data_IF_511574261019
#
_entry.id   IF_511574261019
#
_cell.length_a   1.000
_cell.length_b   1.000
_cell.length_c   1.000
_cell.angle_alpha   90.00
_cell.angle_beta   90.00
_cell.angle_gamma   90.00
#
_symmetry.space_group_name_H-M   'P 1'
#
loop_
_entity.id
_entity.type
_entity.pdbx_description
1 polymer ?
#
# COMPACT_ATOMS: atom_id res chain seq x y z
N UNK A 1 6.69 -14.20 7.38
CA UNK A 1 5.99 -14.07 8.40
C UNK A 1 4.86 -15.03 8.14
N UNK A 2 4.31 -15.93 9.56
CA UNK A 2 3.29 -16.78 9.04
C UNK A 2 1.58 -15.64 8.72
N UNK A 3 1.24 -15.96 7.61
CA UNK A 3 0.09 -15.04 7.31
C UNK A 3 -1.12 -16.04 8.34
N UNK A 4 -1.66 -15.36 9.05
CA UNK A 4 -2.53 -15.62 9.98
C UNK A 4 -3.85 -16.41 9.50
N UNK A 5 -4.71 -17.23 10.48
CA UNK A 5 -5.55 -18.36 10.48
C UNK A 5 -6.69 -17.33 9.61
N UNK A 6 -7.06 -17.50 8.77
CA UNK A 6 -8.35 -17.64 7.92
C UNK A 6 -9.77 -17.14 9.13
N UNK A 7 -9.94 -16.21 9.70
CA UNK A 7 -11.30 -16.74 10.53
C UNK A 7 -12.21 -15.48 9.87
N UNK A 8 -13.30 -15.77 10.24
CA UNK A 8 -14.48 -15.24 10.05
C UNK A 8 -14.87 -13.96 10.95
N UNK A 9 -14.32 -13.13 11.29
CA UNK A 9 -14.79 -11.68 12.22
C UNK A 9 -15.13 -10.62 12.15
N UNK A 10 -15.32 -9.83 13.04
CA UNK A 10 -15.32 -8.08 12.68
C UNK A 10 -13.68 -7.79 12.97
N UNK A 11 -13.63 -7.10 11.76
CA UNK A 11 -12.33 -5.76 12.11
C UNK A 11 -11.38 -5.64 13.42
N UNK A 12 -12.31 -5.42 13.85
CA UNK A 12 -11.35 -5.58 15.88
C UNK A 12 -11.13 -6.54 15.95
N UNK A 13 -11.39 -7.63 15.60
CA UNK A 13 -11.45 -8.86 16.43
C UNK A 13 -9.92 -9.46 15.45
N UNK A 14 -10.12 -9.50 14.20
CA UNK A 14 -8.83 -9.60 13.17
C UNK A 14 -7.53 -8.45 14.02
N UNK A 15 -7.86 -7.36 14.04
CA UNK A 15 -6.56 -6.02 14.42
C UNK A 15 -6.09 -6.66 16.10
N UNK A 16 -6.99 -7.15 17.27
CA UNK A 16 -6.55 -7.15 18.30
C UNK A 16 -5.33 -8.51 18.51
N UNK A 17 -5.51 -9.34 17.76
CA UNK A 17 -4.13 -10.31 17.86
C UNK A 17 -3.27 -10.08 16.45
N UNK A 18 -3.45 -9.26 16.33
CA UNK A 18 -2.18 -8.83 15.09
C UNK A 18 -1.27 -7.88 15.20
N UNK A 19 0.24 -8.36 14.84
CA UNK A 19 1.12 -6.92 15.13
C UNK A 19 1.50 -6.30 13.35
N UNK A 20 1.21 -6.76 12.58
CA UNK A 20 0.77 -6.04 11.27
C UNK A 20 -0.45 -6.21 10.55
N UNK A 21 -1.49 -5.04 10.19
CA UNK A 21 -2.26 -5.01 9.84
C UNK A 21 -2.47 -4.34 8.25
N UNK A 22 -2.78 -5.09 7.03
CA UNK A 22 -3.18 -4.61 5.86
C UNK A 22 -4.44 -4.20 5.59
N UNK A 23 -4.35 -2.57 5.07
CA UNK A 23 -5.37 -2.03 4.51
C UNK A 23 -5.55 -2.24 2.84
N UNK A 24 -6.40 -3.40 2.84
CA UNK A 24 -7.04 -3.40 1.43
C UNK A 24 -8.05 -3.19 0.89
N UNK A 25 -8.58 -2.08 1.53
CA UNK A 25 -9.73 -1.69 1.30
C UNK A 25 -9.88 -0.30 0.15
N UNK A 26 -11.06 -0.68 -0.61
CA UNK A 26 -11.54 0.64 -1.75
C UNK A 26 -11.54 1.99 -0.43
N UNK A 27 -11.02 3.23 -1.41
CA UNK A 27 -10.87 4.46 -0.63
C UNK A 27 -11.90 4.98 0.20
N UNK A 28 -13.26 4.75 -0.35
CA UNK A 28 -14.16 5.16 0.07
C UNK A 28 -14.49 4.23 1.79
N UNK A 29 -14.12 2.99 1.54
CA UNK A 29 -14.15 2.34 2.99
C UNK A 29 -13.65 2.28 3.72
N UNK A 30 -12.53 3.22 3.26
CA UNK A 30 -11.46 2.99 4.27
C UNK A 30 -10.87 3.75 5.57
N UNK A 31 -11.61 4.96 5.93
CA UNK A 31 -11.67 5.69 6.92
C UNK A 31 -12.85 4.48 7.69
N UNK A 32 -13.85 4.27 7.29
CA UNK A 32 -14.61 3.14 8.51
C UNK A 32 -13.69 2.20 8.68
N UNK A 33 -13.40 1.44 7.76
CA UNK A 33 -12.27 0.30 8.23
C UNK A 33 -11.33 0.59 9.57
N UNK A 34 -10.66 1.88 9.26
CA UNK A 34 -9.34 2.02 10.27
C UNK A 34 -9.93 2.21 11.55
N UNK A 35 -10.86 2.93 11.42
CA UNK A 35 -12.26 3.35 12.91
C UNK A 35 -12.51 1.84 13.43
N UNK A 36 -12.81 0.98 12.67
CA UNK A 36 -13.67 -0.24 12.83
C UNK A 36 -12.57 -1.25 13.76
N UNK A 37 -10.99 -1.16 13.81
CA UNK A 37 -10.18 -1.98 13.89
C UNK A 37 -9.73 -1.83 15.63
N UNK A 38 -10.64 -0.76 16.05
CA UNK A 38 -10.16 -0.62 17.72
C UNK A 38 -8.83 0.23 17.81
N UNK A 39 -8.26 -0.44 18.78
CA UNK A 39 -6.80 0.01 19.30
C UNK A 39 -5.70 -0.36 18.27
N UNK A 40 -5.09 0.01 18.09
CA UNK A 40 -3.99 0.01 17.20
C UNK A 40 -2.71 0.64 17.28
N UNK A 41 -2.65 0.97 18.79
CA UNK A 41 -1.67 1.25 19.29
C UNK A 41 -0.10 -0.19 19.16
N UNK A 42 0.85 0.61 18.95
CA UNK A 42 2.14 0.28 18.42
C UNK A 42 2.08 -1.01 17.61
N UNK A 43 1.20 -0.98 16.95
CA UNK A 43 0.83 -1.61 15.49
C UNK A 43 1.53 -1.24 14.46
N UNK A 44 2.03 -2.11 13.44
CA UNK A 44 1.90 -1.95 11.90
C UNK A 44 0.72 -1.84 11.18
N UNK A 45 0.54 -0.77 10.50
CA UNK A 45 -1.04 -0.61 9.35
C UNK A 45 -0.19 -0.41 8.11
N UNK A 46 0.05 -1.44 7.03
CA UNK A 46 0.11 -1.12 5.94
C UNK A 46 -0.84 -0.54 5.21
N UNK A 47 -0.66 0.67 4.73
CA UNK A 47 -1.32 1.34 3.47
C UNK A 47 -1.19 0.91 2.61
N UNK A 48 -2.56 0.19 1.60
CA UNK A 48 -2.19 -0.48 0.29
C UNK A 48 -3.11 0.11 -0.82
N UNK A 49 -3.98 1.49 -0.11
CA UNK A 49 -4.94 1.97 -0.64
C UNK A 49 -4.59 3.20 -1.55
N UNK A 50 -5.66 3.08 -2.82
CA UNK A 50 -5.38 4.06 -3.57
C UNK A 50 -6.19 5.55 -3.68
N UNK A 51 -6.62 6.72 -3.03
CA UNK A 51 -7.68 7.25 -2.76
C UNK A 51 -8.08 8.18 -4.14
N UNK A 52 -8.58 6.66 -4.95
CA UNK A 52 -8.92 7.13 -6.29
C UNK A 52 -10.42 7.90 -6.23
N UNK A 53 -10.81 8.80 -7.40
CA UNK A 53 -12.18 8.81 -7.56
C UNK A 53 -12.42 9.32 -9.09
N UNK A 54 -13.79 8.93 -9.81
CA UNK A 54 -14.51 9.16 -10.72
C UNK A 54 -14.72 11.00 -11.13
N UNK A 55 -14.13 11.34 -11.85
CA UNK A 55 -14.64 12.68 -12.88
C UNK A 55 -15.03 13.03 -14.06
N UNK A 56 -15.17 14.26 -14.29
CA UNK A 56 -15.28 14.61 -15.59
C UNK A 56 -14.04 13.97 -16.74
N UNK A 57 -12.97 13.87 -16.22
CA UNK A 57 -11.55 13.58 -16.61
C UNK A 57 -11.19 12.21 -16.87
N UNK A 58 -11.98 11.41 -15.98
CA UNK A 58 -11.91 10.25 -16.14
C UNK A 58 -11.52 9.92 -14.57
N UNK A 59 -10.32 8.83 -14.40
CA UNK A 59 -10.21 8.21 -12.93
C UNK A 59 -8.85 9.34 -12.37
N UNK A 60 -8.96 9.67 -11.21
CA UNK A 60 -8.13 10.81 -10.53
C UNK A 60 -7.93 10.44 -9.06
N UNK A 61 -7.09 11.00 -8.37
CA UNK A 61 -6.50 10.95 -7.25
C UNK A 61 -7.86 12.24 -6.48
N UNK A 62 -8.38 11.24 -5.03
CA UNK A 62 -9.32 12.38 -4.45
C UNK A 62 -8.79 13.32 -3.49
N UNK A 63 -6.87 13.11 -3.30
CA UNK A 63 -6.17 13.81 -3.03
C UNK A 63 -4.47 13.53 -3.18
N UNK A 64 -4.04 13.87 -2.94
CA UNK A 64 -2.44 13.97 -3.28
C UNK A 64 -1.40 14.63 -3.44
N UNK A 65 -1.82 16.21 -3.86
CA UNK A 65 -1.11 17.13 -4.00
C UNK A 65 -0.11 18.03 -2.80
N UNK A 66 -1.24 17.89 -1.40
CA UNK A 66 -0.98 19.09 -0.06
C UNK A 66 -0.80 17.70 1.12
N UNK A 67 -1.80 16.77 0.84
CA UNK A 67 -2.03 15.70 1.54
C UNK A 67 -1.91 14.84 1.18
N UNK A 68 -2.14 12.85 1.71
CA UNK A 68 -2.29 11.60 0.93
C UNK A 68 -3.40 10.63 1.54
N UNK A 69 -3.54 9.42 1.04
CA UNK A 69 -4.58 8.53 1.44
C UNK A 69 -3.57 8.17 2.68
N UNK A 70 -2.30 7.75 2.61
CA UNK A 70 -1.08 7.40 3.86
C UNK A 70 -1.26 8.35 5.14
N UNK A 71 -1.50 9.25 4.90
CA UNK A 71 -1.67 10.77 5.74
C UNK A 71 -2.82 10.68 6.32
N UNK A 72 -4.22 10.50 5.79
CA UNK A 72 -5.02 10.46 6.24
C UNK A 72 -5.34 9.17 7.13
N UNK A 73 -4.78 7.90 6.79
CA UNK A 73 -4.57 6.76 7.22
C UNK A 73 -4.24 6.84 8.48
N UNK A 74 -2.55 7.33 8.87
CA UNK A 74 -2.25 7.78 9.87
C UNK A 74 -3.30 8.89 10.86
N UNK A 75 -3.51 9.98 10.45
CA UNK A 75 -4.33 10.41 11.28
C UNK A 75 -5.90 10.01 11.86
N UNK A 76 -5.93 8.83 11.15
CA UNK A 76 -7.50 7.61 11.73
C UNK A 76 -6.76 6.60 12.45
N UNK A 77 -5.58 6.31 12.41
CA UNK A 77 -4.88 5.08 12.84
C UNK A 77 -3.87 5.75 14.05
N UNK A 78 -4.42 6.53 15.14
CA UNK A 78 -3.31 7.19 15.85
C UNK A 78 -2.65 6.08 17.13
N UNK A 79 -1.11 6.20 17.23
CA UNK A 79 -0.44 5.19 17.90
C UNK A 79 0.08 4.40 17.05
N UNK A 80 -0.39 4.04 16.13
CA UNK A 80 0.09 3.40 15.14
C UNK A 80 0.97 3.40 13.89
N UNK A 81 2.30 2.59 13.41
CA UNK A 81 3.07 3.02 12.83
C UNK A 81 2.84 2.66 11.05
N UNK A 82 2.32 3.95 10.52
CA UNK A 82 1.54 3.65 9.14
C UNK A 82 2.54 3.51 8.24
N UNK A 83 2.75 2.86 7.31
CA UNK A 83 3.59 2.73 6.25
C UNK A 83 2.81 2.45 4.79
N UNK A 84 3.20 3.58 4.02
CA UNK A 84 2.66 3.14 2.95
C UNK A 84 3.15 2.36 1.68
N UNK A 85 2.21 1.27 1.32
CA UNK A 85 3.17 0.59 0.24
C UNK A 85 2.37 -0.47 -0.34
N UNK A 86 2.47 -1.59 -1.43
CA UNK A 86 1.57 -2.59 -1.96
C UNK A 86 0.47 -2.03 -3.18
N UNK A 87 0.75 -0.20 -2.90
CA UNK A 87 -0.09 0.26 -4.06
C UNK A 87 -0.26 0.37 -5.80
N UNK A 88 1.01 -0.16 -5.67
CA UNK A 88 1.67 0.57 -6.91
C UNK A 88 1.79 -0.56 -8.67
N UNK A 89 0.74 -1.47 -8.06
CA UNK A 89 1.03 -2.21 -9.27
C UNK A 89 -0.92 -3.16 -9.10
N UNK A 90 -1.16 -4.09 -10.05
CA UNK A 90 -2.34 -4.56 -9.88
C UNK A 90 -2.78 -6.18 -8.89
N UNK A 91 -3.26 -6.11 -8.25
CA UNK A 91 -3.65 -7.36 -7.56
C UNK A 91 -3.44 -8.51 -8.03
N UNK A 92 -3.84 -8.66 -9.36
CA UNK A 92 -3.31 -9.71 -10.44
C UNK A 92 -2.05 -10.11 -10.40
N UNK A 93 -0.80 -9.14 -10.16
CA UNK A 93 0.24 -9.35 -10.58
C UNK A 93 0.61 -9.59 -8.93
N UNK A 94 -0.08 -9.59 -8.07
CA UNK A 94 0.43 -10.27 -6.16
C UNK A 94 0.05 -11.20 -6.16
N UNK A 95 -0.50 -12.23 -6.60
CA UNK A 95 -0.58 -13.65 -7.01
C UNK A 95 0.57 -14.57 -7.11
N UNK A 96 1.49 -14.03 -8.13
CA UNK A 96 2.60 -14.62 -8.69
C UNK A 96 3.94 -13.27 -9.20
N UNK A 97 4.21 -12.78 -8.21
CA UNK A 97 5.00 -11.92 -8.62
C UNK A 97 6.47 -12.18 -9.18
N UNK A 98 6.83 -13.43 -8.93
CA UNK A 98 8.06 -13.98 -9.28
C UNK A 98 7.93 -14.60 -10.54
N UNK A 99 6.76 -14.26 -11.29
CA UNK A 99 6.74 -14.29 -12.82
C UNK A 99 7.78 -13.41 -13.63
N UNK A 100 7.79 -11.96 -12.74
CA UNK A 100 8.43 -11.08 -13.22
C UNK A 100 10.03 -10.88 -13.26
N UNK A 101 10.82 -10.88 -14.46
CA UNK A 101 12.08 -10.67 -14.37
C UNK A 101 12.63 -9.52 -15.05
N UNK A 102 12.93 -8.64 -14.14
CA UNK A 102 13.68 -8.71 -12.80
C UNK A 102 12.25 -8.49 -11.79
N UNK A 103 12.15 -8.78 -10.96
CA UNK A 103 11.29 -8.27 -9.65
C UNK A 103 11.19 -7.13 -9.95
N UNK A 104 9.70 -6.82 -9.74
CA UNK A 104 9.03 -5.60 -9.93
C UNK A 104 9.10 -4.76 -8.53
N UNK A 105 9.71 -3.42 -8.91
CA UNK A 105 9.98 -2.67 -8.12
C UNK A 105 8.59 -2.13 -6.58
N UNK A 106 8.80 -2.12 -5.62
CA UNK A 106 7.63 -1.73 -4.59
C UNK A 106 8.63 -0.56 -3.55
N UNK A 107 8.10 0.32 -3.73
CA UNK A 107 8.72 1.59 -2.72
C UNK A 107 7.98 1.35 -1.18
N UNK A 108 8.36 2.15 -0.81
CA UNK A 108 7.56 1.72 1.63
C UNK A 108 8.17 3.30 1.99
N UNK A 109 6.84 3.53 1.81
CA UNK A 109 6.99 5.11 2.41
C UNK A 109 6.86 5.00 4.09
N UNK A 110 7.27 5.36 5.14
CA UNK A 110 6.81 5.74 6.66
C UNK A 110 7.56 6.34 7.57
N UNK A 111 7.26 7.13 8.41
CA UNK A 111 8.15 7.73 9.87
C UNK A 111 8.80 6.71 10.83
N UNK A 112 8.13 5.65 10.89
CA UNK A 112 8.50 4.96 11.90
C UNK A 112 9.84 4.37 11.40
N UNK A 113 11.30 5.15 11.27
CA UNK A 113 12.44 3.86 11.25
C UNK A 113 12.88 3.02 12.10
N UNK A 114 12.65 2.24 13.41
CA UNK A 114 12.54 1.21 13.83
C UNK A 114 11.94 -0.14 13.44
N UNK A 115 10.58 0.26 12.74
CA UNK A 115 9.70 -0.86 11.86
C UNK A 115 9.80 -0.89 10.64
N UNK A 116 10.30 0.62 9.65
CA UNK A 116 10.08 0.21 8.49
C UNK A 116 10.91 -0.98 7.47
N UNK A 117 12.08 -1.20 8.55
CA UNK A 117 12.76 -2.72 8.36
C UNK A 117 12.18 -3.97 8.10
N UNK A 118 11.21 -3.96 9.04
CA UNK A 118 10.32 -4.88 9.12
C UNK A 118 9.31 -5.12 8.14
N UNK A 119 8.96 -3.80 7.59
CA UNK A 119 7.91 -3.48 6.67
C UNK A 119 8.52 -3.83 5.00
N UNK A 120 9.56 -3.63 5.02
CA UNK A 120 10.91 -3.82 3.74
C UNK A 120 11.01 -5.27 3.64
N UNK A 121 11.52 -6.31 4.74
CA UNK A 121 11.29 -7.08 4.90
C UNK A 121 9.78 -8.24 4.17
N UNK A 122 9.02 -7.78 4.87
CA UNK A 122 7.82 -8.24 4.62
C UNK A 122 7.51 -7.88 3.22
N UNK A 123 7.95 -6.97 2.21
CA UNK A 123 7.46 -6.31 1.14
C UNK A 123 8.08 -7.66 -0.16
N UNK A 124 9.89 -7.70 0.40
CA UNK A 124 10.75 -8.71 -0.28
C UNK A 124 10.30 -10.15 -0.04
N UNK A 125 9.64 -10.77 1.27
CA UNK A 125 9.50 -11.94 1.05
C UNK A 125 8.25 -11.90 0.04
N UNK A 126 6.91 -10.95 0.31
CA UNK A 126 6.67 -11.17 -1.14
C UNK A 126 6.88 -11.04 -2.87
N UNK A 127 7.77 -11.35 -3.26
CA UNK A 127 8.81 -11.29 -4.21
C UNK A 127 8.96 -9.83 -4.61
N UNK A 128 8.72 -9.17 -4.28
CA UNK A 128 9.09 -7.62 -5.08
C UNK A 128 10.79 -7.13 -4.66
N UNK A 129 11.06 -6.22 -5.10
CA UNK A 129 12.60 -5.50 -4.88
C UNK A 129 12.05 -4.20 -3.80
N UNK A 130 12.06 -4.80 -2.44
CA UNK A 130 11.55 -3.58 -1.88
C UNK A 130 12.64 -2.74 -1.73
N UNK A 131 11.53 -0.96 -1.87
CA UNK A 131 12.43 0.42 -1.80
C UNK A 131 12.47 0.84 -0.42
N UNK A 132 13.04 1.66 0.36
CA UNK A 132 12.83 3.12 1.56
C UNK A 132 12.43 3.76 0.40
N UNK A 133 11.19 4.53 0.19
CA UNK A 133 10.73 6.17 -0.24
C UNK A 133 10.62 7.17 0.71
N UNK A 134 11.60 6.83 2.10
CA UNK A 134 11.49 7.99 2.98
C UNK A 134 10.48 7.98 3.91
N UNK A 135 9.72 9.21 4.63
CA UNK A 135 8.98 9.99 5.20
C UNK A 135 7.50 9.54 4.32
N UNK A 136 6.30 9.37 5.13
CA UNK A 136 4.83 9.20 5.20
C UNK A 136 4.58 10.00 4.30
N UNK A 137 4.93 11.46 4.49
CA UNK A 137 4.36 12.27 3.57
C UNK A 137 4.80 12.09 1.86
N UNK A 138 5.89 10.83 1.69
CA UNK A 138 6.02 10.75 -0.16
C UNK A 138 5.56 9.62 -0.40
N UNK A 139 4.14 9.26 0.30
CA UNK A 139 2.87 8.34 -0.31
C UNK A 139 2.37 9.51 -1.17
N UNK A 140 2.19 11.25 -1.33
CA UNK A 140 2.24 11.62 -2.36
C UNK A 140 3.03 11.47 -3.59
N UNK A 141 3.64 10.64 -3.22
CA UNK A 141 4.88 10.50 -4.92
C UNK A 141 4.14 9.01 -5.08
N UNK A 142 4.20 7.97 -4.10
CA UNK A 142 3.35 6.86 -4.85
C UNK A 142 2.25 6.20 -4.98
N UNK A 143 1.40 7.21 -4.90
CA UNK A 143 -0.27 7.10 -4.96
C UNK A 143 -0.26 7.84 -6.37
N UNK A 144 0.48 8.78 -7.03
CA UNK A 144 0.50 8.97 -8.22
C UNK A 144 1.32 7.98 -9.31
N UNK A 145 2.29 7.51 -8.72
CA UNK A 145 2.73 6.24 -9.03
C UNK A 145 2.02 5.39 -9.28
N UNK A 146 0.96 4.63 -8.59
CA UNK A 146 -0.11 3.98 -8.87
C UNK A 146 -0.64 4.38 -10.05
N UNK A 147 -1.44 5.83 -10.31
CA UNK A 147 -1.77 6.44 -10.75
C UNK A 147 -1.80 6.27 -12.30
N UNK A 148 -0.31 6.36 -12.47
CA UNK A 148 0.13 5.84 -13.86
C UNK A 148 0.63 4.73 -14.32
N UNK A 149 0.31 3.85 -13.29
CA UNK A 149 0.55 2.30 -13.86
C UNK A 149 -0.63 2.21 -14.41
N UNK A 150 -2.09 2.25 -13.32
CA UNK A 150 -3.31 2.61 -13.90
C UNK A 150 -3.75 3.26 -15.27
N UNK A 151 -3.29 4.13 -15.61
CA UNK A 151 -3.59 4.52 -16.66
C UNK A 151 -2.63 4.10 -18.06
N UNK A 152 -1.62 3.07 -17.90
CA UNK A 152 -1.13 2.65 -18.46
C UNK A 152 -1.90 1.11 -19.05
N UNK A 153 -2.08 0.79 -17.74
CA UNK A 153 -3.12 -0.19 -17.59
C UNK A 153 -4.46 -0.67 -18.37
N UNK A 154 -4.98 0.66 -18.23
CA UNK A 154 -7.01 0.36 -18.77
C UNK A 154 -6.89 2.00 -19.75
N UNK A 155 -6.18 2.73 -19.97
CA UNK A 155 -5.87 2.87 -21.15
C UNK A 155 -5.23 3.85 -22.53
N UNK A 156 -4.06 2.75 -21.61
CA UNK A 156 -2.76 3.02 -23.43
C UNK A 156 -2.28 1.64 -23.44
N UNK A 157 -3.26 0.60 -23.15
CA UNK A 157 -3.16 -0.60 -24.09
C UNK A 157 -1.70 -1.89 -23.31
N UNK A 158 -1.56 -0.98 -22.23
CA UNK A 158 -0.20 -1.81 -21.75
C UNK A 158 -1.02 -3.13 -20.96
N UNK A 159 -2.23 -3.48 -20.75
CA UNK A 159 -2.86 -4.28 -20.30
C UNK A 159 -2.48 -4.67 -18.68
N UNK A 160 -3.19 -5.68 -17.95
CA UNK A 160 -2.69 -5.64 -16.29
C UNK A 160 -1.50 -6.44 -15.79
N UNK A 161 -0.94 -6.90 -16.85
CA UNK A 161 0.09 -8.21 -16.66
C UNK A 161 1.37 -7.00 -16.85
N UNK A 162 1.69 -6.32 -16.35
CA UNK A 162 2.85 -5.11 -16.41
C UNK A 162 3.42 -5.09 -14.82
N UNK A 163 4.38 -4.64 -14.38
CA UNK A 163 5.03 -3.69 -13.39
C UNK A 163 5.88 -3.03 -13.85
N UNK A 164 6.43 -1.99 -12.82
CA UNK A 164 7.77 -1.06 -12.96
C UNK A 164 8.61 -1.64 -12.50
N UNK A 165 9.62 -1.61 -12.75
CA UNK A 165 10.86 -2.31 -12.18
C UNK A 165 12.52 -1.32 -12.24
N UNK A 166 13.29 -1.19 -11.46
CA UNK A 166 14.01 -0.32 -11.73
C UNK A 166 15.64 -0.96 -12.11
N UNK A 167 16.32 -0.21 -12.84
CA UNK A 167 17.67 -1.05 -13.57
C UNK A 167 19.10 0.01 -12.72
N UNK A 168 19.82 -0.68 -12.35
CA UNK A 168 21.18 -0.03 -12.12
C UNK A 168 22.29 -0.37 -13.04
N UNK A 169 23.07 0.92 -13.06
CA UNK A 169 24.49 0.82 -13.82
C UNK A 169 25.35 -0.16 -12.63
N UNK A 170 26.27 -0.42 -12.91
CA UNK A 170 27.45 -1.68 -12.75
C UNK A 170 28.28 -0.68 -12.44
#
# INVERSE_FOLDING_TARGET
ARLGRNALGTAADAARDADVIVLATPWEATEAAVRGLGDVSGKIVVDCTNPLTAGPGGLGLAIGYTTSGGEQVAAWAQGASVFKTLNQTGAANMVNPERFSPRPVMFVAGDDTRRKPDVIELVNQLGFEAMDAGPLRNARLLEPLAMLWIDQALNRGAGQNFAFAMTRLS
#
